data_IF_335515548977
#
_entry.id   IF_335515548977
#
_cell.length_a   1.000
_cell.length_b   1.000
_cell.length_c   1.000
_cell.angle_alpha   90.00
_cell.angle_beta   90.00
_cell.angle_gamma   90.00
#
_symmetry.space_group_name_H-M   'P 1'
#
loop_
_entity.id
_entity.type
_entity.pdbx_description
1 polymer ?
#
# COMPACT_ATOMS: atom_id res chain seq x y z
N UNK A 1 -14.09 -18.24 -12.46
CA UNK A 1 -13.35 -18.62 -12.13
C UNK A 1 -12.35 -17.53 -10.90
N UNK A 2 -11.94 -17.86 -9.79
CA UNK A 2 -10.90 -16.89 -9.21
C UNK A 2 -10.05 -16.75 -9.53
N UNK A 3 -8.78 -16.42 -9.56
CA UNK A 3 -7.16 -16.70 -10.39
C UNK A 3 -6.46 -16.92 -9.42
N UNK A 4 -7.47 -17.22 -7.81
CA UNK A 4 -6.59 -18.25 -6.80
C UNK A 4 -6.68 -19.56 -6.95
N UNK A 5 -7.71 -20.00 -7.97
CA UNK A 5 -8.06 -21.35 -7.58
C UNK A 5 -7.22 -21.94 -9.09
N UNK A 6 -6.27 -21.31 -9.74
CA UNK A 6 -5.43 -21.45 -10.75
C UNK A 6 -3.96 -21.01 -10.27
N UNK A 7 -3.75 -20.47 -9.25
CA UNK A 7 -1.99 -19.62 -8.96
C UNK A 7 -1.80 -18.84 -9.68
N UNK A 8 -2.55 -18.41 -10.37
CA UNK A 8 -2.46 -17.14 -11.45
C UNK A 8 -2.09 -15.87 -11.25
N UNK A 9 -1.21 -15.81 -10.61
CA UNK A 9 -1.04 -13.69 -10.29
C UNK A 9 -0.77 -12.62 -11.01
N UNK A 10 -0.55 -11.67 -10.83
CA UNK A 10 -0.08 -10.54 -11.58
C UNK A 10 1.10 -10.60 -11.61
N UNK A 11 2.32 -10.40 -12.45
CA UNK A 11 3.67 -9.81 -12.22
C UNK A 11 3.36 -8.24 -11.72
N UNK A 12 2.36 -6.98 -12.23
CA UNK A 12 2.71 -5.83 -10.85
C UNK A 12 1.14 -6.01 -11.40
N UNK A 13 0.56 -4.63 -10.31
CA UNK A 13 -0.60 -4.06 -10.26
C UNK A 13 -0.28 -2.41 -10.34
N UNK A 14 -1.32 -2.05 -10.60
CA UNK A 14 -2.10 -0.23 -10.41
C UNK A 14 -3.43 -0.51 -9.96
N UNK A 15 -3.64 1.47 -9.85
CA UNK A 15 -4.76 1.38 -9.73
C UNK A 15 -5.83 1.46 -10.53
N UNK A 16 -5.14 2.03 -11.81
CA UNK A 16 -6.17 2.45 -12.67
C UNK A 16 -7.03 3.41 -12.47
N UNK A 17 -6.78 4.63 -11.23
CA UNK A 17 -7.75 5.33 -10.84
C UNK A 17 -7.64 6.29 -11.77
N UNK A 18 -9.01 6.53 -12.74
CA UNK A 18 -9.63 7.81 -13.18
C UNK A 18 -10.86 7.73 -12.89
N UNK A 19 -11.31 9.32 -13.27
CA UNK A 19 -12.68 9.97 -13.12
C UNK A 19 -14.29 8.62 -13.37
N UNK A 20 -13.87 7.53 -14.33
CA UNK A 20 -14.43 6.49 -14.12
C UNK A 20 -14.72 5.62 -13.14
N UNK A 21 -13.27 5.17 -12.54
CA UNK A 21 -13.02 4.05 -11.68
C UNK A 21 -13.38 4.86 -10.04
N UNK A 22 -13.08 5.59 -9.87
CA UNK A 22 -13.41 6.78 -8.32
C UNK A 22 -14.23 6.52 -8.24
N UNK A 23 -15.31 6.17 -8.64
CA UNK A 23 -16.61 5.81 -8.50
C UNK A 23 -17.15 5.07 -8.22
N UNK A 24 -16.51 4.00 -8.57
CA UNK A 24 -16.95 2.38 -8.61
C UNK A 24 -15.96 2.19 -7.34
N UNK A 25 -15.50 0.51 -7.42
CA UNK A 25 -15.01 -0.36 -6.40
C UNK A 25 -13.42 0.24 -6.14
N UNK A 26 -13.36 1.11 -7.00
CA UNK A 26 -10.99 1.47 -7.06
C UNK A 26 -11.51 2.49 -6.04
N UNK A 27 -10.36 2.36 -5.33
CA UNK A 27 -9.93 3.54 -4.25
C UNK A 27 -8.63 4.12 -4.46
N UNK A 28 -7.77 3.57 -3.58
CA UNK A 28 -6.25 3.78 -3.82
C UNK A 28 -5.61 2.51 -3.98
N UNK A 29 -4.39 2.83 -4.43
CA UNK A 29 -3.40 1.73 -4.21
C UNK A 29 -3.43 0.65 -3.59
N UNK A 30 -3.46 0.90 -2.17
CA UNK A 30 -3.30 0.39 -0.66
C UNK A 30 -4.92 -0.41 -0.75
N UNK A 31 -5.81 0.00 -1.76
CA UNK A 31 -7.13 -0.87 -1.52
C UNK A 31 -6.91 -1.81 -2.54
N UNK A 32 -6.51 -1.95 -3.53
CA UNK A 32 -5.46 -2.96 -4.69
C UNK A 32 -5.30 -4.06 -4.17
N UNK A 33 -3.89 -3.50 -3.17
CA UNK A 33 -3.62 -4.26 -2.24
C UNK A 33 -3.85 -5.27 -1.51
N UNK A 34 -5.11 -4.56 -0.84
CA UNK A 34 -5.59 -5.71 0.23
C UNK A 34 -6.60 -6.53 -0.43
N UNK A 35 -7.25 -5.58 -1.68
CA UNK A 35 -7.61 -6.59 -3.12
C UNK A 35 -7.05 -8.30 -3.08
N UNK A 36 -5.96 -8.14 -3.79
CA UNK A 36 -4.54 -8.89 -3.74
C UNK A 36 -4.62 -9.94 -2.48
N UNK A 37 -4.89 -9.46 -1.58
CA UNK A 37 -4.50 -10.32 -0.33
C UNK A 37 -5.76 -11.31 0.18
N UNK A 38 -7.03 -10.16 -0.17
CA UNK A 38 -8.38 -11.28 -0.37
C UNK A 38 -8.16 -12.22 -1.16
N UNK A 39 -7.84 -12.59 -2.48
CA UNK A 39 -7.31 -13.15 -3.12
C UNK A 39 -6.64 -14.36 -3.25
N UNK A 40 -6.06 -13.81 -2.03
CA UNK A 40 -5.29 -15.48 -1.27
C UNK A 40 -3.49 -15.26 -1.43
N UNK A 41 -3.21 -13.83 -2.52
CA UNK A 41 -2.08 -13.55 -2.48
C UNK A 41 -1.24 -13.02 -1.56
N UNK A 42 0.06 -13.42 -0.48
CA UNK A 42 0.91 -13.26 0.22
C UNK A 42 0.99 -11.85 0.06
N UNK A 43 1.65 -11.60 1.52
CA UNK A 43 1.55 -9.97 1.46
C UNK A 43 3.16 -9.46 1.42
N UNK A 44 4.18 -10.42 1.29
CA UNK A 44 5.35 -10.57 0.26
C UNK A 44 5.30 -10.03 -0.90
N UNK A 45 4.30 -10.86 -1.12
CA UNK A 45 3.81 -10.74 -3.07
C UNK A 45 3.50 -9.96 -3.54
N UNK A 46 2.51 -9.45 -2.52
CA UNK A 46 1.56 -7.85 -3.07
C UNK A 46 2.03 -6.78 -2.70
N UNK A 47 3.18 -6.43 -2.02
CA UNK A 47 4.28 -5.67 -1.85
C UNK A 47 5.09 -5.75 -3.03
N UNK A 48 6.15 -6.83 -3.75
CA UNK A 48 6.53 -7.10 -4.60
C UNK A 48 5.50 -6.81 -6.01
N UNK A 49 4.91 -7.22 -6.26
CA UNK A 49 4.39 -6.67 -7.77
C UNK A 49 3.12 -4.97 -7.47
N UNK A 50 3.39 -4.30 -6.14
CA UNK A 50 2.95 -3.14 -6.57
C UNK A 50 4.67 -2.13 -5.64
N UNK A 51 5.79 -2.39 -6.07
CA UNK A 51 7.00 -1.96 -5.82
C UNK A 51 8.13 -1.98 -6.64
N UNK A 52 9.10 -3.30 -6.50
CA UNK A 52 9.86 -3.45 -7.63
C UNK A 52 9.86 -4.20 -8.62
N UNK A 53 8.94 -5.27 -8.59
CA UNK A 53 8.60 -5.73 -10.27
C UNK A 53 7.96 -4.74 -11.04
N UNK A 54 7.19 -3.57 -10.84
CA UNK A 54 6.65 -2.38 -11.12
C UNK A 54 7.72 -1.83 -12.05
N UNK A 55 8.89 -1.57 -11.34
CA UNK A 55 10.47 -0.90 -11.43
C UNK A 55 11.01 -1.94 -11.97
N UNK A 56 11.22 -2.83 -12.25
CA UNK A 56 11.98 -3.57 -13.07
C UNK A 56 11.10 -3.52 -14.58
N UNK A 57 9.65 -3.23 -15.06
CA UNK A 57 8.74 -3.64 -16.12
C UNK A 57 8.81 -2.32 -17.06
N UNK A 58 9.16 -1.00 -15.60
CA UNK A 58 9.58 0.42 -16.97
C UNK A 58 10.78 0.70 -16.80
N UNK A 59 11.91 -0.49 -16.57
CA UNK A 59 13.20 -0.81 -16.89
C UNK A 59 14.23 0.26 -15.90
N UNK A 60 13.26 1.05 -14.61
CA UNK A 60 13.92 1.52 -13.48
C UNK A 60 14.02 0.74 -12.33
N UNK A 61 15.27 0.13 -12.63
CA UNK A 61 15.91 -0.56 -11.86
C UNK A 61 16.35 -0.32 -10.10
N UNK A 62 16.42 1.33 -10.32
CA UNK A 62 17.04 2.01 -8.92
C UNK A 62 15.57 2.23 -8.24
N UNK A 63 14.58 2.13 -8.41
CA UNK A 63 13.08 2.30 -7.88
C UNK A 63 12.51 1.13 -7.36
N UNK A 64 11.62 1.64 -6.31
CA UNK A 64 10.65 -0.18 -5.65
C UNK A 64 11.75 -0.73 -4.57
N UNK A 65 12.51 -0.39 -4.31
CA UNK A 65 13.40 -0.96 -2.84
C UNK A 65 13.98 -0.14 -1.86
N UNK A 66 14.34 -1.01 -1.14
CA UNK A 66 14.82 -0.45 0.85
C UNK A 66 16.52 -0.54 0.37
N UNK A 67 17.21 -0.87 -0.89
CA UNK A 67 18.40 -1.02 -0.87
C UNK A 67 19.82 0.54 -0.12
N UNK A 68 20.41 0.35 0.79
CA UNK A 68 21.39 1.34 0.64
C UNK A 68 22.23 1.90 -0.52
N UNK A 69 21.65 3.24 -0.24
CA UNK A 69 22.20 4.33 -1.47
C UNK A 69 20.55 4.50 -2.57
N UNK A 70 19.92 4.02 -2.01
CA UNK A 70 18.06 4.15 -2.71
C UNK A 70 17.31 5.67 -2.24
N UNK A 71 16.94 6.21 -3.27
CA UNK A 71 16.24 7.57 -2.82
C UNK A 71 14.85 6.66 -2.39
N UNK A 72 14.80 7.21 -0.85
CA UNK A 72 13.94 7.62 0.59
C UNK A 72 12.87 7.65 0.45
N UNK A 73 12.06 7.55 -1.12
CA UNK A 73 11.03 7.12 -1.12
C UNK A 73 9.98 6.09 -0.27
N UNK A 74 9.57 5.84 0.87
CA UNK A 74 9.10 5.37 1.13
C UNK A 74 7.86 4.91 2.46
N UNK A 75 6.58 4.16 1.67
CA UNK A 75 5.56 3.80 2.86
C UNK A 75 5.97 2.88 3.67
N UNK A 76 5.55 3.67 5.09
CA UNK A 76 5.29 2.82 6.18
C UNK A 76 3.80 2.32 6.03
N UNK A 77 3.29 0.96 5.95
CA UNK A 77 1.84 0.06 5.98
C UNK A 77 1.88 -0.56 7.11
N UNK A 78 0.62 -0.35 8.01
CA UNK A 78 -0.16 -0.94 8.86
C UNK A 78 -1.09 -1.81 8.47
N UNK A 79 -0.80 -3.41 8.78
CA UNK A 79 -1.96 -4.59 8.22
C UNK A 79 -2.76 -4.53 9.49
N UNK A 80 -3.96 -4.29 8.85
CA UNK A 80 -5.00 -4.23 10.26
C UNK A 80 -5.50 -5.08 9.67
N UNK A 81 -5.90 -5.85 10.68
CA UNK A 81 -6.99 -6.97 11.09
C UNK A 81 -8.44 -6.90 11.84
N UNK A 82 -9.62 -7.70 11.06
CA UNK A 82 -10.80 -7.07 11.20
C UNK A 82 -12.00 -7.31 10.34
N UNK A 83 -13.26 -6.70 10.27
CA UNK A 83 -13.87 -6.95 9.04
C UNK A 83 -14.02 -6.33 8.33
N UNK A 84 -13.54 -5.99 7.18
CA UNK A 84 -13.48 -5.03 5.39
C UNK A 84 -14.40 -5.76 4.58
N UNK A 85 -15.01 -4.78 3.77
CA UNK A 85 -15.66 -4.95 2.25
C UNK A 85 -14.79 -3.94 1.73
N UNK A 86 -14.87 -5.11 0.74
CA UNK A 86 -14.06 -5.16 -0.98
C UNK A 86 -15.08 -4.67 -1.58
N UNK A 87 -15.22 -3.66 -2.78
CA UNK A 87 -16.21 -3.79 -3.73
C UNK A 87 -15.34 -4.00 -4.98
N UNK A 88 -16.60 -4.78 -6.22
CA UNK A 88 -15.46 -4.55 -7.14
C UNK A 88 -15.81 -3.84 -8.00
N UNK A 89 -15.43 -3.83 -9.85
CA UNK A 89 -15.87 -2.97 -10.41
C UNK A 89 -17.14 -2.96 -11.13
N UNK A 90 -18.10 -4.13 -10.94
CA UNK A 90 -19.86 -4.63 -10.67
C UNK A 90 -20.14 -3.93 -9.84
N UNK A 91 -19.77 -3.55 -8.71
CA UNK A 91 -20.45 -3.15 -7.42
C UNK A 91 -20.96 -4.32 -6.59
N UNK A 92 -20.36 -5.32 -6.74
CA UNK A 92 -20.41 -6.33 -5.75
C UNK A 92 -19.40 -6.25 -4.32
N UNK A 93 -19.95 -6.40 -3.19
CA UNK A 93 -18.97 -6.79 -1.99
C UNK A 93 -18.49 -7.99 -1.86
N UNK A 94 -17.31 -8.45 -1.56
CA UNK A 94 -17.00 -9.20 -1.03
C UNK A 94 -15.67 -8.85 0.71
N UNK A 95 -16.44 -9.78 1.64
CA UNK A 95 -15.90 -9.90 2.92
C UNK A 95 -13.95 -10.10 3.60
N UNK A 96 -13.56 -9.06 3.49
CA UNK A 96 -12.00 -9.91 4.13
C UNK A 96 -11.64 -9.55 5.83
N UNK A 97 -10.96 -10.44 6.10
CA UNK A 97 -10.26 -9.94 7.39
C UNK A 97 -9.25 -9.18 7.58
N UNK A 98 -8.54 -8.90 6.42
CA UNK A 98 -7.34 -7.88 6.43
C UNK A 98 -7.22 -6.70 5.50
N UNK A 99 -6.61 -5.50 5.87
CA UNK A 99 -6.79 -4.12 5.14
C UNK A 99 -5.40 -3.76 5.35
N UNK A 100 -4.53 -2.61 3.97
CA UNK A 100 -3.53 -2.08 4.56
C UNK A 100 -4.10 -0.63 4.36
N UNK A 101 -3.58 0.10 5.41
CA UNK A 101 -3.51 1.74 5.66
C UNK A 101 -2.10 2.09 5.53
N UNK A 102 -1.89 3.27 5.07
CA UNK A 102 -0.61 4.42 5.15
C UNK A 102 -0.77 4.78 7.04
N UNK A 103 0.38 4.84 7.23
CA UNK A 103 0.62 5.00 8.69
C UNK A 103 1.91 6.36 8.32
N UNK A 104 2.93 6.28 7.65
CA UNK A 104 3.88 7.22 7.51
C UNK A 104 4.22 7.07 5.66
N UNK A 105 4.37 8.53 4.94
CA UNK A 105 4.84 8.43 3.46
C UNK A 105 5.52 9.76 3.88
N UNK A 106 7.30 8.72 3.43
CA UNK A 106 8.75 9.44 3.18
C UNK A 106 8.49 9.59 1.52
N UNK A 107 9.22 11.28 1.23
CA UNK A 107 9.51 11.27 -0.19
C UNK A 107 11.06 11.76 -0.27
N UNK A 108 12.01 11.23 -0.72
CA UNK A 108 13.52 11.64 -0.84
C UNK A 108 14.20 12.19 0.60
N UNK A 109 13.78 11.02 1.59
CA UNK A 109 13.32 10.62 3.13
C UNK A 109 13.10 12.22 4.10
N UNK A 110 12.28 12.76 3.11
CA UNK A 110 11.07 13.76 4.13
C UNK A 110 10.26 13.46 4.58
N UNK A 111 8.73 13.20 5.49
CA UNK A 111 8.01 13.18 5.71
C UNK A 111 7.02 13.69 5.84
N UNK A 112 5.78 13.04 3.99
CA UNK A 112 5.22 13.89 3.40
C UNK A 112 3.69 14.00 3.99
N UNK A 113 3.35 12.76 4.73
CA UNK A 113 2.70 12.33 5.16
C UNK A 113 2.62 11.47 6.53
N UNK A 114 1.84 11.60 7.68
CA UNK A 114 2.26 10.96 8.77
C UNK A 114 0.42 11.15 9.46
N UNK A 115 0.00 9.79 9.20
CA UNK A 115 -1.02 9.78 10.07
C UNK A 115 -1.59 9.84 11.80
N UNK A 116 -0.90 9.40 12.22
CA UNK A 116 -0.76 9.23 13.92
C UNK A 116 0.19 10.08 14.41
N UNK A 117 1.22 10.77 13.85
CA UNK A 117 2.42 11.84 14.16
C UNK A 117 3.18 10.87 14.73
N UNK A 118 3.89 9.76 14.43
CA UNK A 118 4.57 9.14 14.49
C UNK A 118 6.09 9.64 14.55
N UNK A 119 6.34 10.06 13.53
CA UNK A 119 7.35 11.00 13.05
C UNK A 119 7.70 12.29 14.15
N UNK A 120 6.83 12.86 14.86
CA UNK A 120 7.00 14.05 15.83
C UNK A 120 6.91 13.44 17.22
N UNK A 121 8.06 14.10 17.88
CA UNK A 121 8.44 14.01 19.26
C UNK A 121 7.17 13.99 20.26
N UNK A 122 6.96 13.55 21.26
CA UNK A 122 5.85 13.98 22.42
C UNK A 122 6.29 15.26 22.70
N UNK A 123 4.67 15.71 23.28
CA UNK A 123 4.64 16.99 23.83
C UNK A 123 5.37 17.37 25.03
N UNK A 124 5.13 16.55 25.85
CA UNK A 124 6.17 15.75 27.02
C UNK A 124 7.32 15.99 27.06
N UNK A 125 8.16 15.97 26.05
CA UNK A 125 9.44 16.05 25.39
C UNK A 125 10.24 17.76 25.49
N UNK A 126 8.89 17.97 24.51
CA UNK A 126 8.83 19.47 24.09
C UNK A 126 8.81 20.33 25.74
N UNK A 127 8.39 20.07 26.64
CA UNK A 127 8.37 21.09 27.99
C UNK A 127 9.48 20.95 28.88
N UNK A 128 9.99 19.49 28.67
CA UNK A 128 11.88 19.29 29.82
C UNK A 128 12.72 20.12 28.89
N UNK A 129 12.65 20.52 27.36
CA UNK A 129 13.44 21.17 26.67
C UNK A 129 13.77 23.15 26.97
N UNK A 130 12.32 23.54 27.72
CA UNK A 130 12.34 24.67 27.76
C UNK A 130 12.33 25.31 29.21
N UNK A 131 13.23 24.01 29.74
CA UNK A 131 13.58 25.03 31.42
C UNK A 131 15.12 25.07 31.46
#
# INVERSE_FOLDING_TARGET
MSCAAVDIYPNTVSTDLHIGSMNAGMKDMLNVMSKMMLLGMPLKQVIGISTWRPAQAIQRPQLGHLSVGAEADIAVLRLEEGDFGFVDSFGFRNSGKQKLTCELTLRNGQVVYDLNGISSPDWREQSSAAR
#
